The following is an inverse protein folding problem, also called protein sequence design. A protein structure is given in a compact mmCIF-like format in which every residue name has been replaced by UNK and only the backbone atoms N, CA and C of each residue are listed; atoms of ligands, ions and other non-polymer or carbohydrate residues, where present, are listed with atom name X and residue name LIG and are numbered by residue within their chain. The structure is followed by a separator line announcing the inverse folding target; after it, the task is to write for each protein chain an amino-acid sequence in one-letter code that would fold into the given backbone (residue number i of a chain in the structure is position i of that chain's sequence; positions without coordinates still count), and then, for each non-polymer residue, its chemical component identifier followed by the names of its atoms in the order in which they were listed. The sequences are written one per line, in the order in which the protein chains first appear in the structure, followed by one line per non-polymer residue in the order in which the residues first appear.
data_IF_601251740750
#
_entry.id   IF_601251740750
#
_cell.length_a   1.000
_cell.length_b   1.000
_cell.length_c   1.000
_cell.angle_alpha   90.00
_cell.angle_beta   90.00
_cell.angle_gamma   90.00
#
_symmetry.space_group_name_H-M   'P 1'
#
loop_
_entity.id
_entity.type
_entity.pdbx_description
1 polymer ?
#
# COMPACT_ATOMS: atom_id res chain seq x y z
N UNK A 1 -26.63 -92.46 -5.18
CA UNK A 1 -26.68 -91.20 -4.75
C UNK A 1 -26.66 -90.20 -6.16
N UNK A 2 -27.82 -89.99 -6.59
CA UNK A 2 -29.25 -89.42 -5.81
C UNK A 2 -29.51 -88.16 -6.53
N UNK A 3 -30.69 -88.57 -7.83
CA UNK A 3 -32.03 -87.39 -8.01
C UNK A 3 -31.31 -85.63 -8.09
N UNK A 4 -31.73 -85.06 -9.16
CA UNK A 4 -32.19 -83.77 -9.77
C UNK A 4 -32.34 -82.80 -8.73
N UNK A 5 -32.47 -81.77 -8.77
CA UNK A 5 -33.41 -81.09 -7.91
C UNK A 5 -33.05 -79.62 -9.50
N UNK A 6 -33.77 -79.35 -10.40
CA UNK A 6 -34.62 -77.99 -10.66
C UNK A 6 -34.85 -77.14 -9.67
N UNK A 7 -34.35 -75.84 -9.50
CA UNK A 7 -35.13 -74.85 -9.12
C UNK A 7 -35.06 -73.11 -9.67
N UNK A 8 -36.09 -72.55 -10.06
CA UNK A 8 -36.05 -71.90 -10.61
C UNK A 8 -36.07 -70.33 -9.89
N UNK A 9 -35.45 -69.10 -10.30
CA UNK A 9 -35.56 -67.55 -9.88
C UNK A 9 -34.75 -66.89 -9.12
N UNK A 10 -33.93 -65.92 -8.67
CA UNK A 10 -34.76 -64.95 -9.08
C UNK A 10 -33.70 -63.86 -9.80
N UNK A 11 -34.51 -62.75 -11.26
CA UNK A 11 -32.80 -61.57 -11.07
C UNK A 11 -33.10 -60.89 -10.11
N UNK A 12 -31.73 -61.17 -9.40
CA UNK A 12 -31.95 -59.91 -8.10
C UNK A 12 -31.06 -58.39 -9.06
N UNK A 13 -32.55 -57.60 -9.37
CA UNK A 13 -31.77 -56.27 -9.80
C UNK A 13 -30.89 -55.97 -8.87
N UNK A 14 -29.38 -55.13 -9.32
CA UNK A 14 -29.08 -54.55 -8.36
C UNK A 14 -29.60 -53.32 -7.35
N UNK A 15 -29.27 -53.14 -6.39
CA UNK A 15 -29.66 -51.97 -5.59
C UNK A 15 -29.31 -50.48 -6.50
N UNK A 16 -30.42 -49.17 -6.98
CA UNK A 16 -29.84 -47.91 -7.26
C UNK A 16 -28.79 -47.31 -7.17
N UNK A 17 -27.59 -47.21 -6.70
CA UNK A 17 -27.24 -45.85 -6.43
C UNK A 17 -27.87 -45.16 -5.73
N UNK A 18 -28.22 -44.38 -5.03
CA UNK A 18 -28.35 -42.80 -5.05
C UNK A 18 -27.75 -41.91 -5.56
N UNK A 19 -28.37 -41.19 -6.09
CA UNK A 19 -27.42 -39.90 -6.98
C UNK A 19 -26.15 -39.44 -5.83
N UNK A 20 -25.30 -39.04 -6.58
CA UNK A 20 -24.56 -37.97 -5.18
C UNK A 20 -24.91 -36.92 -5.20
N UNK A 21 -24.87 -36.81 -3.83
CA UNK A 21 -26.14 -35.18 -2.99
C UNK A 21 -25.39 -34.24 -3.80
N UNK A 22 -26.17 -32.98 -3.56
CA UNK A 22 -26.20 -31.85 -4.24
C UNK A 22 -25.20 -31.36 -3.34
N UNK A 23 -24.23 -31.10 -3.05
CA UNK A 23 -23.11 -30.57 -1.71
C UNK A 23 -22.08 -30.94 -2.76
N UNK A 24 -21.76 -31.85 -3.39
CA UNK A 24 -20.45 -31.92 -4.68
C UNK A 24 -20.41 -31.25 -5.37
N UNK A 25 -22.13 -30.40 -5.85
CA UNK A 25 -21.63 -29.40 -7.47
C UNK A 25 -21.39 -28.12 -6.93
N UNK A 26 -21.20 -27.63 -5.38
CA UNK A 26 -21.39 -26.34 -5.20
C UNK A 26 -19.69 -26.05 -4.68
N UNK A 27 -19.09 -27.13 -4.23
CA UNK A 27 -17.85 -26.76 -4.14
C UNK A 27 -16.46 -26.95 -5.11
N UNK A 28 -17.19 -27.10 -6.00
CA UNK A 28 -16.23 -26.95 -7.78
C UNK A 28 -16.51 -25.93 -8.46
N UNK A 29 -17.35 -25.10 -8.06
CA UNK A 29 -17.70 -23.43 -8.29
C UNK A 29 -16.76 -22.53 -8.04
N UNK A 30 -17.01 -22.50 -6.77
CA UNK A 30 -16.15 -21.50 -5.66
C UNK A 30 -14.35 -21.93 -5.89
N UNK A 31 -13.98 -22.82 -6.17
CA UNK A 31 -12.80 -23.81 -6.07
C UNK A 31 -12.01 -22.84 -7.74
N UNK A 32 -12.99 -23.25 -8.56
CA UNK A 32 -12.48 -22.90 -9.74
C UNK A 32 -12.65 -21.55 -10.20
N UNK A 33 -13.48 -20.39 -10.47
CA UNK A 33 -13.10 -19.17 -9.68
C UNK A 33 -11.74 -18.66 -9.05
N UNK A 34 -11.46 -19.10 -8.22
CA UNK A 34 -9.98 -18.62 -7.42
C UNK A 34 -9.09 -18.92 -8.06
N UNK A 35 -8.74 -20.12 -9.06
CA UNK A 35 -7.89 -20.25 -9.29
C UNK A 35 -7.54 -19.51 -10.78
N UNK A 36 -9.10 -19.94 -11.05
CA UNK A 36 -9.16 -18.44 -12.10
C UNK A 36 -8.57 -17.13 -12.14
N UNK A 37 -8.90 -16.28 -11.06
CA UNK A 37 -8.56 -15.14 -10.36
C UNK A 37 -6.78 -15.04 -9.75
N UNK A 38 -6.37 -16.05 -9.28
CA UNK A 38 -4.58 -16.60 -9.36
C UNK A 38 -3.64 -16.41 -10.70
N UNK A 39 -4.45 -17.07 -11.49
CA UNK A 39 -3.91 -17.02 -12.85
C UNK A 39 -3.98 -15.90 -13.46
N UNK A 40 -5.11 -15.09 -13.68
CA UNK A 40 -5.16 -13.41 -14.12
C UNK A 40 -4.41 -12.81 -13.34
N UNK A 41 -4.58 -12.81 -11.94
CA UNK A 41 -3.17 -12.23 -11.34
C UNK A 41 -2.02 -11.95 -12.01
N UNK A 42 -1.78 -13.58 -11.75
CA UNK A 42 -0.18 -13.64 -12.22
C UNK A 42 0.00 -13.40 -14.08
N UNK A 43 -0.70 -13.13 -14.44
CA UNK A 43 -0.97 -13.02 -16.19
C UNK A 43 -0.57 -11.41 -15.99
N UNK A 44 -1.71 -10.66 -15.26
CA UNK A 44 -0.80 -9.17 -15.36
C UNK A 44 -0.14 -8.81 -14.42
N UNK A 45 0.82 -9.51 -14.05
CA UNK A 45 1.78 -8.83 -13.09
C UNK A 45 1.42 -7.74 -11.81
N UNK A 46 0.59 -8.21 -11.59
CA UNK A 46 -0.27 -7.00 -10.48
C UNK A 46 0.88 -7.80 -9.46
N UNK A 47 1.86 -7.42 -9.06
CA UNK A 47 2.38 -7.82 -7.52
C UNK A 47 1.84 -6.70 -6.63
N UNK A 48 1.49 -7.56 -5.72
CA UNK A 48 0.81 -7.05 -4.61
C UNK A 48 1.81 -6.05 -3.65
N UNK A 49 1.44 -4.90 -3.62
CA UNK A 49 2.23 -3.88 -3.37
C UNK A 49 3.06 -3.97 -2.71
N UNK A 50 4.20 -3.64 -3.53
CA UNK A 50 5.50 -3.20 -2.78
C UNK A 50 5.23 -1.99 -2.40
N UNK A 51 5.11 -1.72 -1.01
CA UNK A 51 5.19 -0.32 -0.40
C UNK A 51 6.53 0.46 -1.34
N UNK A 52 6.70 0.79 -2.06
CA UNK A 52 7.64 2.18 -2.82
C UNK A 52 8.33 2.07 -1.73
N UNK A 53 9.21 2.12 -0.87
CA UNK A 53 9.90 2.61 -0.01
C UNK A 53 11.06 3.82 -0.77
N UNK A 54 9.98 5.14 -1.68
CA UNK A 54 11.10 6.45 -1.76
C UNK A 54 12.60 6.81 -1.37
N UNK A 55 13.37 6.16 -2.07
CA UNK A 55 14.61 6.63 -1.83
C UNK A 55 14.82 7.84 -1.45
N UNK A 56 15.24 8.40 -0.55
CA UNK A 56 15.77 9.71 -0.02
C UNK A 56 15.78 10.46 -1.32
N UNK A 57 15.46 11.47 -1.29
CA UNK A 57 15.94 12.85 -2.52
C UNK A 57 16.77 13.11 -2.50
N UNK A 58 17.78 12.98 -1.47
CA UNK A 58 19.13 13.39 -0.88
C UNK A 58 19.50 14.46 -0.50
N UNK A 59 20.81 14.60 0.40
CA UNK A 59 21.06 15.94 1.20
C UNK A 59 20.84 17.06 0.91
N UNK A 60 20.00 18.11 1.36
CA UNK A 60 19.87 19.33 0.90
C UNK A 60 17.96 19.29 0.71
N UNK A 61 17.89 17.99 0.45
CA UNK A 61 16.02 18.20 -0.18
C UNK A 61 15.37 17.99 0.91
N UNK A 62 14.14 18.55 1.39
CA UNK A 62 12.99 18.00 2.29
C UNK A 62 12.46 16.74 1.38
N UNK A 63 12.13 15.92 2.75
CA UNK A 63 11.54 14.34 2.35
C UNK A 63 10.05 14.52 2.44
N UNK A 64 9.38 13.37 1.86
CA UNK A 64 7.62 13.96 1.78
C UNK A 64 7.13 13.20 3.25
N UNK A 65 8.23 12.33 3.73
CA UNK A 65 8.30 11.98 5.11
C UNK A 65 9.18 11.95 6.42
N UNK A 66 8.38 12.37 7.31
CA UNK A 66 9.63 12.10 8.45
C UNK A 66 10.13 11.47 8.69
N UNK A 67 9.87 9.63 8.41
CA UNK A 67 10.66 8.41 8.29
C UNK A 67 11.92 8.66 7.42
N UNK A 68 11.36 9.18 6.49
CA UNK A 68 12.70 9.10 4.63
C UNK A 68 13.79 10.11 5.59
N UNK A 69 13.25 11.39 6.57
CA UNK A 69 14.56 12.39 6.66
C UNK A 69 15.21 11.58 8.24
N UNK A 70 14.37 10.65 8.74
CA UNK A 70 15.32 9.95 9.45
C UNK A 70 16.12 8.88 8.82
N UNK A 71 15.40 8.56 8.09
CA UNK A 71 16.15 7.01 7.75
C UNK A 71 17.69 7.90 6.86
N UNK A 72 17.42 8.89 6.06
CA UNK A 72 18.34 10.00 5.18
C UNK A 72 19.57 10.20 6.08
N UNK A 73 18.85 10.79 7.49
CA UNK A 73 20.13 11.31 8.38
C UNK A 73 20.72 9.86 8.74
N UNK A 74 20.50 8.79 9.29
CA UNK A 74 20.74 7.64 9.48
C UNK A 74 22.00 6.84 8.59
N UNK A 75 21.68 7.35 7.08
CA UNK A 75 23.00 6.30 6.26
C UNK A 75 24.16 7.31 6.14
N UNK A 76 23.65 9.13 6.59
CA UNK A 76 24.67 9.95 6.95
C UNK A 76 25.58 9.75 8.27
N UNK A 77 24.58 9.66 9.21
CA UNK A 77 25.53 9.80 10.78
C UNK A 77 27.21 9.15 10.62
N UNK A 78 27.44 7.60 10.08
CA UNK A 78 28.58 7.42 9.84
C UNK A 78 29.55 7.90 9.88
N UNK A 79 29.36 8.94 8.79
CA UNK A 79 30.13 9.90 8.00
C UNK A 79 30.18 11.44 8.73
N UNK A 80 29.83 11.39 9.54
CA UNK A 80 29.76 12.63 10.42
C UNK A 80 30.00 12.63 12.10
N UNK A 81 30.47 13.34 12.26
CA UNK A 81 31.18 13.39 13.66
C UNK A 81 30.07 14.03 14.82
N UNK A 82 29.71 13.60 16.18
CA UNK A 82 28.79 13.50 16.93
C UNK A 82 27.42 14.23 16.20
N UNK A 83 27.14 13.21 15.09
CA UNK A 83 25.73 13.74 14.72
C UNK A 83 24.40 12.43 15.80
N UNK A 84 23.51 13.37 15.97
CA UNK A 84 22.67 13.02 16.64
C UNK A 84 21.21 13.70 15.60
N UNK A 85 20.37 12.51 15.22
CA UNK A 85 19.35 13.23 13.92
C UNK A 85 18.00 13.40 14.75
N UNK A 86 18.07 14.97 14.10
CA UNK A 86 17.12 15.41 14.25
C UNK A 86 16.02 15.70 12.90
N UNK A 87 14.74 15.92 13.13
CA UNK A 87 13.92 16.42 11.90
C UNK A 87 12.91 17.04 11.79
N UNK A 88 12.54 17.73 11.48
CA UNK A 88 11.74 19.43 10.96
C UNK A 88 10.74 18.95 9.98
N UNK A 89 9.54 19.41 10.00
CA UNK A 89 8.72 19.76 8.96
C UNK A 89 8.58 21.25 8.13
N UNK A 90 9.49 21.45 7.56
CA UNK A 90 10.20 22.94 7.36
C UNK A 90 8.93 23.34 6.49
N UNK A 91 8.14 22.66 6.10
CA UNK A 91 7.08 23.54 4.50
C UNK A 91 5.69 23.87 5.74
N UNK A 92 5.90 23.12 6.89
CA UNK A 92 4.37 24.01 8.20
C UNK A 92 4.94 23.98 9.02
N UNK A 93 6.36 24.63 9.06
CA UNK A 93 6.87 25.38 10.75
C UNK A 93 6.97 26.79 9.89
N UNK A 94 7.40 27.20 9.08
CA UNK A 94 7.18 28.44 8.24
C UNK A 94 5.86 29.28 7.55
N UNK A 95 6.20 30.71 7.91
CA UNK A 95 4.90 31.40 7.62
C UNK A 95 4.47 30.85 5.87
N UNK A 96 3.34 30.12 5.29
CA UNK A 96 3.05 29.24 4.38
C UNK A 96 2.77 30.05 3.68
N UNK A 97 3.21 30.27 2.03
CA UNK A 97 2.51 31.08 0.74
C UNK A 97 0.81 30.33 0.20
N UNK A 98 0.95 29.12 0.77
CA UNK A 98 -0.40 27.71 0.02
C UNK A 98 -1.94 28.80 0.17
N UNK A 99 -2.05 29.69 1.08
CA UNK A 99 -3.06 30.36 1.27
C UNK A 99 -3.37 31.86 0.65
N UNK A 100 -2.31 32.04 0.11
CA UNK A 100 -1.76 33.55 -0.84
C UNK A 100 -2.42 33.78 -2.07
N UNK A 101 -3.30 34.25 -2.54
CA UNK A 101 -3.78 34.52 -4.04
C UNK A 101 -3.17 35.37 -4.41
N UNK A 102 -2.28 34.92 -5.20
CA UNK A 102 -1.80 35.47 -6.68
C UNK A 102 -3.25 36.12 -7.64
N UNK A 103 -3.06 37.71 -7.66
CA UNK A 103 -3.85 38.30 -8.80
C UNK A 103 -2.89 38.46 -10.18
N UNK A 104 -2.99 37.94 -11.47
CA UNK A 104 -2.00 38.17 -12.19
C UNK A 104 -3.71 38.76 -13.56
N UNK A 105 -2.51 39.86 -14.18
CA UNK A 105 -3.52 40.65 -14.98
C UNK A 105 -3.67 39.57 -15.98
N UNK A 106 -4.58 39.43 -16.89
CA UNK A 106 -5.02 38.00 -18.10
C UNK A 106 -6.24 39.35 -19.31
N UNK A 107 -5.07 39.75 -19.99
CA UNK A 107 -5.61 40.30 -21.07
C UNK A 107 -6.00 41.93 -20.45
N UNK A 108 -7.24 42.54 -21.12
CA UNK A 108 -8.00 43.20 -20.23
C UNK A 108 -8.20 43.24 -18.81
N UNK A 109 -8.31 41.91 -17.79
CA UNK A 109 -9.23 42.05 -17.06
C UNK A 109 -7.69 41.49 -15.62
N UNK A 110 -7.88 41.63 -14.79
CA UNK A 110 -7.65 41.02 -13.56
C UNK A 110 -8.10 39.59 -13.26
N UNK A 111 -7.33 38.38 -13.24
CA UNK A 111 -7.82 37.15 -12.65
C UNK A 111 -6.85 36.33 -11.34
N UNK A 112 -7.84 36.60 -10.57
CA UNK A 112 -7.30 35.87 -9.04
C UNK A 112 -7.35 34.61 -9.16
N UNK A 113 -5.97 33.73 -9.02
CA UNK A 113 -6.01 32.35 -8.88
C UNK A 113 -5.31 31.93 -7.01
N UNK A 114 -6.21 31.41 -6.57
CA UNK A 114 -5.81 30.67 -4.97
C UNK A 114 -5.20 29.62 -5.26
N UNK A 115 -4.23 28.84 -4.90
CA UNK A 115 -4.07 27.95 -4.73
C UNK A 115 -4.29 26.79 -4.21
N UNK A 116 -5.63 27.35 -3.09
CA UNK A 116 -6.32 27.05 -2.83
C UNK A 116 -5.99 25.42 -1.66
N UNK A 117 -5.04 25.51 -1.37
CA UNK A 117 -4.21 24.87 -0.61
C UNK A 117 -3.91 25.17 1.37
N UNK A 118 -5.09 24.39 1.92
CA UNK A 118 -4.86 24.50 3.34
C UNK A 118 -3.25 24.67 4.30
N UNK A 119 -2.50 24.49 3.48
CA UNK A 119 -1.02 23.88 4.00
C UNK A 119 -0.25 23.38 2.72
N UNK A 120 1.20 23.79 2.67
CA UNK A 120 1.78 23.51 1.77
C UNK A 120 2.26 21.39 1.75
N UNK A 121 2.00 20.70 1.21
CA UNK A 121 2.90 19.26 1.31
C UNK A 121 4.00 19.12 2.26
N UNK A 122 3.75 18.36 3.06
CA UNK A 122 5.02 18.50 4.22
C UNK A 122 6.26 17.90 3.35
N UNK A 123 7.49 18.98 4.18
CA UNK A 123 9.16 18.52 3.45
C UNK A 123 9.59 18.43 4.71
N UNK A 124 9.74 17.37 4.77
CA UNK A 124 11.13 17.39 6.81
C UNK A 124 12.11 17.32 6.41
N UNK A 125 12.93 17.98 6.68
CA UNK A 125 14.27 18.09 6.65
C UNK A 125 14.77 17.70 8.06
N UNK A 126 16.17 17.09 7.82
CA UNK A 126 17.07 16.21 9.26
C UNK A 126 18.08 17.25 9.25
N UNK A 127 18.86 17.25 10.35
CA UNK A 127 19.99 18.20 10.95
C UNK A 127 20.59 17.28 11.89
N UNK A 128 22.00 17.47 12.55
CA UNK A 128 22.60 16.74 13.46
C UNK A 128 22.20 17.28 14.51
N UNK A 129 21.79 18.21 14.76
CA UNK A 129 21.42 19.40 15.95
C UNK A 129 20.17 20.03 15.72
N UNK A 130 19.24 20.23 16.60
CA UNK A 130 18.28 21.43 16.51
C UNK A 130 19.09 22.97 15.89
N UNK A 131 18.66 23.37 15.02
CA UNK A 131 19.57 24.77 14.39
C UNK A 131 18.33 25.65 15.58
N UNK A 132 17.49 25.31 16.02
CA UNK A 132 17.06 26.55 16.55
C UNK A 132 16.15 25.74 18.27
N UNK A 133 16.61 26.90 18.98
CA UNK A 133 15.71 26.76 20.54
C UNK A 133 13.99 26.49 20.57
N UNK A 134 13.63 26.89 19.36
CA UNK A 134 12.05 26.87 19.32
C UNK A 134 11.62 25.26 19.97
N UNK A 135 11.02 25.17 21.24
CA UNK A 135 10.03 24.01 21.96
C UNK A 135 9.71 23.43 20.75
N UNK A 136 9.46 21.86 20.71
CA UNK A 136 8.39 21.01 19.70
C UNK A 136 9.22 21.04 18.80
N UNK A 137 9.68 22.31 18.24
CA UNK A 137 9.91 21.96 16.23
C UNK A 137 10.60 21.03 16.27
N UNK A 138 11.70 20.41 17.02
CA UNK A 138 12.81 19.46 15.99
C UNK A 138 12.09 18.18 16.63
N UNK A 139 12.56 17.18 16.29
CA UNK A 139 11.63 15.24 16.05
C UNK A 139 12.83 15.24 16.18
N UNK A 140 13.28 14.39 17.40
CA UNK A 140 14.70 13.66 17.43
C UNK A 140 14.12 12.00 17.09
N UNK A 141 15.34 11.20 16.11
CA UNK A 141 15.36 10.24 15.94
C UNK A 141 16.13 9.47 16.52
#
# INVERSE_FOLDING_TARGET
FGSSIRLRLAAVLPPSSPPPSFEARMQFRSASMIVCALLFRAALGIRQGEIQRQEPRGAGHPEPTMEGACTECGKHAPYLADCTCFVTDIMGTFEDDATKTMTTRKEFGMETVNTGAKRLAEGWMWHCRPVSGTPDLWKQC
#
